data_IF_233724603635
#
_entry.id   IF_233724603635
#
_cell.length_a   1.000
_cell.length_b   1.000
_cell.length_c   1.000
_cell.angle_alpha   90.00
_cell.angle_beta   90.00
_cell.angle_gamma   90.00
#
_symmetry.space_group_name_H-M   'P 1'
#
loop_
_entity.id
_entity.type
_entity.pdbx_description
1 polymer ?
#
# COMPACT_ATOMS: atom_id res chain seq x y z
N UNK A 1 22.05 -14.41 11.01
CA UNK A 1 23.16 -13.91 10.05
C UNK A 1 22.91 -14.76 8.57
N UNK A 2 21.78 -15.81 8.69
CA UNK A 2 21.66 -16.47 7.38
C UNK A 2 20.52 -16.04 6.28
N UNK A 3 19.72 -14.89 6.81
CA UNK A 3 18.97 -14.63 5.96
C UNK A 3 19.51 -13.02 5.46
N UNK A 4 20.74 -12.88 6.10
CA UNK A 4 21.15 -10.91 5.49
C UNK A 4 22.07 -11.83 4.14
N UNK A 5 22.71 -13.08 4.47
CA UNK A 5 23.08 -13.80 3.11
C UNK A 5 22.99 -14.16 1.62
N UNK A 6 21.04 -14.40 2.14
CA UNK A 6 20.49 -14.76 0.96
C UNK A 6 20.27 -13.72 0.02
N UNK A 7 19.28 -12.76 0.95
CA UNK A 7 19.37 -11.62 0.29
C UNK A 7 20.38 -10.64 -0.43
N UNK A 8 21.26 -10.98 0.31
CA UNK A 8 22.54 -9.77 -0.58
C UNK A 8 22.74 -10.95 -2.31
N UNK A 9 23.02 -12.36 -1.59
CA UNK A 9 23.29 -13.13 -2.81
C UNK A 9 22.35 -13.18 -4.19
N UNK A 10 20.92 -13.26 -3.99
CA UNK A 10 19.90 -12.93 -4.53
C UNK A 10 19.75 -11.38 -4.85
N UNK A 11 20.17 -10.15 -4.89
CA UNK A 11 20.12 -9.30 -5.60
C UNK A 11 21.58 -9.12 -6.30
N UNK A 12 22.74 -10.11 -6.01
CA UNK A 12 23.93 -10.14 -6.90
C UNK A 12 23.51 -10.84 -7.88
N UNK A 13 22.82 -12.05 -7.58
CA UNK A 13 22.38 -12.49 -8.92
C UNK A 13 21.17 -11.77 -9.79
N UNK A 14 20.53 -11.13 -9.43
CA UNK A 14 19.44 -10.73 -10.39
C UNK A 14 20.21 -9.58 -11.14
N UNK A 15 21.49 -8.60 -10.35
CA UNK A 15 22.13 -7.75 -11.56
C UNK A 15 22.93 -8.48 -12.36
N UNK A 16 23.57 -9.57 -12.13
CA UNK A 16 23.97 -10.38 -13.36
C UNK A 16 23.21 -10.98 -14.04
N UNK A 17 22.50 -11.27 -13.76
CA UNK A 17 21.27 -11.49 -14.91
C UNK A 17 20.96 -10.42 -15.70
N UNK A 18 20.60 -9.26 -15.26
CA UNK A 18 20.19 -7.89 -15.96
C UNK A 18 21.80 -7.40 -16.73
N UNK A 19 22.44 -7.69 -16.22
CA UNK A 19 23.65 -7.52 -17.31
C UNK A 19 23.93 -8.54 -18.00
N UNK A 20 23.34 -9.36 -18.10
CA UNK A 20 23.47 -10.34 -19.47
C UNK A 20 22.70 -10.23 -20.18
N UNK A 21 21.17 -10.38 -19.80
CA UNK A 21 19.96 -9.91 -20.63
C UNK A 21 20.26 -8.56 -21.32
N UNK A 22 20.81 -7.61 -20.46
CA UNK A 22 21.05 -6.20 -21.61
C UNK A 22 22.18 -6.22 -22.05
N UNK A 23 23.19 -7.37 -22.51
CA UNK A 23 24.45 -7.45 -23.19
C UNK A 23 23.93 -8.31 -24.50
N UNK A 24 22.87 -9.03 -24.23
CA UNK A 24 22.16 -9.61 -24.96
C UNK A 24 20.98 -8.70 -26.33
N UNK A 25 20.38 -7.70 -25.58
CA UNK A 25 19.51 -7.10 -26.00
C UNK A 25 20.41 -6.15 -27.01
N UNK A 26 21.67 -5.82 -26.58
CA UNK A 26 22.81 -4.70 -27.47
C UNK A 26 22.95 -5.61 -28.57
N UNK A 27 23.64 -6.92 -28.11
CA UNK A 27 24.03 -7.38 -29.51
C UNK A 27 22.65 -7.66 -30.21
N UNK A 28 21.69 -7.59 -30.19
CA UNK A 28 20.26 -7.73 -31.19
C UNK A 28 20.06 -6.84 -31.70
N UNK A 29 20.23 -5.46 -30.97
CA UNK A 29 20.21 -4.06 -31.72
C UNK A 29 21.28 -3.76 -32.23
N UNK A 30 22.42 -4.15 -32.33
CA UNK A 30 23.69 -3.88 -33.24
C UNK A 30 23.32 -5.06 -34.45
N UNK A 31 23.01 -6.24 -34.40
CA UNK A 31 22.69 -7.19 -35.92
C UNK A 31 21.42 -6.56 -36.10
N UNK A 32 20.52 -5.58 -35.43
CA UNK A 32 19.08 -4.94 -36.42
C UNK A 32 19.52 -3.84 -37.05
N UNK A 33 20.89 -2.80 -36.31
CA UNK A 33 21.13 -2.18 -37.18
C UNK A 33 22.28 -2.04 -38.36
N UNK A 34 23.00 -3.63 -38.44
CA UNK A 34 23.63 -4.20 -39.38
C UNK A 34 23.06 -4.46 -40.40
N UNK A 35 21.92 -5.55 -40.05
CA UNK A 35 21.19 -6.14 -41.15
C UNK A 35 20.00 -5.12 -41.92
N UNK A 36 19.73 -3.90 -41.24
CA UNK A 36 18.80 -2.86 -41.42
C UNK A 36 19.08 -1.23 -42.04
N UNK A 37 20.67 -1.63 -42.65
CA UNK A 37 21.48 -0.82 -43.83
C UNK A 37 20.54 -0.10 -45.04
N UNK A 38 19.23 -0.74 -45.43
CA UNK A 38 18.59 0.12 -46.06
C UNK A 38 18.03 1.38 -46.06
N UNK A 39 18.40 2.59 -46.61
CA UNK A 39 18.22 3.78 -46.50
C UNK A 39 16.88 3.89 -46.72
N UNK A 40 15.85 4.91 -46.01
CA UNK A 40 14.92 5.17 -45.70
C UNK A 40 14.70 7.13 -45.68
N UNK A 41 13.90 7.21 -47.06
CA UNK A 41 13.78 8.60 -46.65
C UNK A 41 12.25 9.40 -45.80
N UNK A 42 12.30 9.94 -44.49
CA UNK A 42 11.32 10.30 -44.48
C UNK A 42 11.12 11.84 -44.18
N UNK A 43 10.10 11.96 -44.90
CA UNK A 43 9.62 13.24 -45.37
C UNK A 43 8.69 13.82 -43.73
N UNK A 44 9.10 14.76 -43.54
CA UNK A 44 8.21 15.39 -42.39
C UNK A 44 8.22 17.24 -42.23
N UNK A 45 7.02 17.81 -43.11
CA UNK A 45 6.49 19.05 -43.36
C UNK A 45 7.59 19.50 -44.04
N UNK A 46 8.95 19.70 -43.80
CA UNK A 46 9.57 20.37 -44.90
C UNK A 46 11.05 19.80 -44.85
N UNK A 47 11.29 18.90 -44.05
CA UNK A 47 12.70 18.01 -43.67
C UNK A 47 12.29 16.63 -44.02
N UNK A 48 13.98 16.65 -45.08
CA UNK A 48 13.69 15.19 -45.52
C UNK A 48 15.04 14.64 -44.96
N UNK A 49 14.67 13.33 -44.07
CA UNK A 49 15.49 12.53 -43.57
C UNK A 49 16.03 11.62 -44.59
N UNK A 50 17.30 11.18 -44.74
CA UNK A 50 17.62 10.22 -45.50
C UNK A 50 18.86 9.08 -44.25
N UNK A 51 18.76 8.78 -43.66
CA UNK A 51 19.51 7.31 -43.06
C UNK A 51 18.68 6.29 -43.10
N UNK A 52 19.47 5.22 -42.47
CA UNK A 52 19.26 3.95 -42.49
C UNK A 52 17.67 3.58 -41.30
N UNK A 53 16.75 2.47 -41.89
CA UNK A 53 15.71 2.12 -41.16
C UNK A 53 16.03 1.66 -39.39
N UNK A 54 16.97 1.16 -39.49
CA UNK A 54 17.24 1.26 -38.03
C UNK A 54 17.44 2.70 -37.03
N UNK A 55 18.35 3.69 -37.54
CA UNK A 55 18.37 4.80 -37.05
C UNK A 55 17.02 5.70 -36.99
N UNK A 56 16.26 5.57 -38.02
CA UNK A 56 15.29 6.18 -37.97
C UNK A 56 14.04 5.61 -37.05
N UNK A 57 13.64 4.00 -36.73
CA UNK A 57 13.06 3.43 -35.67
C UNK A 57 13.74 3.56 -34.28
N UNK A 58 15.56 3.89 -34.21
CA UNK A 58 15.74 3.93 -32.98
C UNK A 58 15.41 5.77 -32.22
N UNK A 59 15.67 6.60 -33.37
CA UNK A 59 15.02 7.87 -33.29
C UNK A 59 13.49 8.14 -32.75
N UNK A 60 12.79 7.06 -33.79
CA UNK A 60 11.49 7.37 -33.28
C UNK A 60 11.10 6.79 -32.16
N UNK A 61 11.23 5.51 -31.68
CA UNK A 61 11.43 5.03 -30.04
C UNK A 61 11.68 6.04 -28.96
N UNK A 62 12.80 6.67 -29.21
CA UNK A 62 13.71 7.68 -27.84
C UNK A 62 12.55 8.66 -27.77
N UNK A 63 12.27 9.25 -29.46
CA UNK A 63 10.71 10.42 -29.40
C UNK A 63 9.87 9.90 -28.60
N UNK A 64 9.29 8.84 -28.75
CA UNK A 64 7.93 8.25 -28.23
C UNK A 64 8.17 7.98 -26.79
N UNK A 65 9.50 7.83 -25.84
CA UNK A 65 9.91 7.42 -24.40
C UNK A 65 9.58 8.71 -24.06
N UNK A 66 10.26 10.11 -24.77
CA UNK A 66 10.30 11.53 -24.20
C UNK A 66 8.75 12.27 -24.29
N UNK A 67 8.09 11.94 -25.24
CA UNK A 67 6.60 12.00 -25.20
C UNK A 67 5.72 11.30 -23.88
N UNK A 68 6.49 10.08 -23.75
CA UNK A 68 5.56 9.81 -22.51
C UNK A 68 5.98 10.34 -21.42
N UNK A 69 7.61 10.74 -21.15
CA UNK A 69 7.54 11.00 -20.08
C UNK A 69 7.02 12.61 -20.05
N UNK A 70 7.10 13.64 -20.94
CA UNK A 70 6.35 14.62 -20.98
C UNK A 70 5.01 14.69 -20.77
N UNK A 71 3.91 13.36 -21.47
CA UNK A 71 2.80 13.12 -21.23
C UNK A 71 2.21 12.83 -19.55
N UNK A 72 3.33 12.68 -18.91
CA UNK A 72 3.21 11.52 -17.50
C UNK A 72 4.15 12.84 -16.53
N UNK A 73 4.42 13.91 -16.80
CA UNK A 73 4.67 15.23 -16.10
C UNK A 73 3.23 15.44 -15.18
N UNK A 74 2.04 16.44 -16.16
CA UNK A 74 0.42 16.60 -15.43
C UNK A 74 0.30 15.43 -14.47
N UNK A 75 0.50 13.95 -14.45
CA UNK A 75 -0.33 12.90 -13.10
C UNK A 75 0.82 13.12 -12.90
N UNK A 76 2.42 13.28 -12.60
CA UNK A 76 2.78 13.04 -11.49
C UNK A 76 2.67 14.61 -10.37
N UNK A 77 2.60 15.98 -11.09
CA UNK A 77 2.33 17.18 -10.35
C UNK A 77 0.54 16.84 -9.89
N UNK A 78 0.17 16.57 -10.08
CA UNK A 78 -1.51 15.98 -9.29
C UNK A 78 -1.61 14.98 -8.56
N UNK A 79 -0.69 13.98 -8.27
CA UNK A 79 -0.28 12.61 -7.53
C UNK A 79 0.60 13.14 -6.21
N UNK A 80 1.58 14.13 -6.76
CA UNK A 80 2.11 15.00 -5.69
C UNK A 80 1.16 15.95 -4.65
N UNK A 81 0.65 16.53 -5.37
CA UNK A 81 -0.41 17.32 -4.48
C UNK A 81 -1.33 16.79 -3.76
N UNK A 82 -2.02 15.82 -4.30
CA UNK A 82 -3.33 14.75 -4.17
C UNK A 82 -2.47 14.26 -2.10
N UNK A 83 -1.11 13.56 -2.36
CA UNK A 83 -0.53 12.91 -1.72
C UNK A 83 -0.10 13.57 -0.42
N UNK A 84 -0.07 15.07 -0.48
CA UNK A 84 -0.31 16.10 0.68
C UNK A 84 -1.92 16.38 1.35
N UNK A 85 -2.69 16.16 0.92
CA UNK A 85 -3.98 16.20 1.46
C UNK A 85 -4.12 14.82 2.19
N UNK A 86 -3.94 13.63 1.57
CA UNK A 86 -4.01 12.92 2.29
C UNK A 86 -2.96 12.47 3.81
N UNK A 87 -2.16 13.01 3.67
CA UNK A 87 -1.24 12.67 5.01
C UNK A 87 -1.46 13.61 6.25
N UNK A 88 -2.55 14.86 5.05
CA UNK A 88 -3.23 15.81 6.30
C UNK A 88 -4.88 14.66 7.08
N UNK A 89 -5.01 14.14 6.17
CA UNK A 89 -6.26 13.83 6.87
C UNK A 89 -5.37 12.24 7.80
N UNK A 90 -4.58 11.60 7.15
CA UNK A 90 -4.23 10.65 7.98
C UNK A 90 -4.15 10.91 9.21
N UNK A 91 -3.40 12.04 9.79
CA UNK A 91 -2.90 12.88 11.04
C UNK A 91 -3.68 13.09 11.96
N UNK A 92 -4.88 13.36 10.96
CA UNK A 92 -6.42 14.28 11.51
C UNK A 92 -7.30 13.38 12.04
N UNK A 93 -7.08 11.81 11.47
CA UNK A 93 -7.92 10.88 12.02
C UNK A 93 -6.64 9.93 13.28
N UNK A 94 -6.00 9.95 12.71
CA UNK A 94 -4.66 9.52 14.32
C UNK A 94 -5.06 10.42 15.68
N UNK A 95 -5.10 11.72 15.22
CA UNK A 95 -5.49 12.89 16.88
C UNK A 95 -6.43 12.66 17.03
N UNK A 96 -7.67 12.64 16.10
CA UNK A 96 -9.32 11.40 16.83
C UNK A 96 -9.51 10.64 17.67
N UNK A 97 -8.49 9.71 16.86
CA UNK A 97 -8.39 8.38 17.71
C UNK A 97 -7.85 8.41 18.62
N UNK A 98 -6.69 9.25 18.97
CA UNK A 98 -6.17 9.41 20.46
C UNK A 98 -6.84 10.33 21.40
N UNK A 99 -7.81 11.34 21.10
CA UNK A 99 -8.91 11.98 21.97
C UNK A 99 -10.01 10.86 22.10
N UNK A 100 -10.75 10.46 21.52
CA UNK A 100 -11.55 9.42 21.49
C UNK A 100 -10.94 8.04 22.69
N UNK A 101 -9.64 7.68 22.60
CA UNK A 101 -9.28 6.65 23.40
C UNK A 101 -9.42 7.44 24.97
N UNK A 102 -8.68 8.68 24.85
CA UNK A 102 -8.45 9.48 26.08
C UNK A 102 -9.92 9.71 26.63
N UNK A 103 -10.92 10.01 26.21
CA UNK A 103 -12.39 10.01 26.52
C UNK A 103 -13.23 8.67 27.09
N UNK A 104 -12.45 7.59 26.38
CA UNK A 104 -13.39 6.52 26.85
C UNK A 104 -12.61 5.84 27.85
N UNK A 105 -11.15 6.05 28.06
CA UNK A 105 -10.96 5.45 28.98
C UNK A 105 -11.29 6.49 30.78
N UNK A 106 -11.29 7.76 30.21
CA UNK A 106 -11.63 8.84 31.25
C UNK A 106 -13.13 8.41 32.00
N UNK A 107 -14.62 7.74 30.72
CA UNK A 107 -15.28 7.52 30.98
C UNK A 107 -15.68 5.83 31.65
N UNK A 108 -14.69 4.85 31.55
CA UNK A 108 -14.48 4.08 31.82
C UNK A 108 -14.04 4.15 33.32
N UNK A 109 -12.90 5.02 34.04
CA UNK A 109 -12.37 4.92 35.13
C UNK A 109 -13.84 5.60 36.14
N UNK A 110 -14.20 6.43 35.36
CA UNK A 110 -15.54 7.24 36.59
C UNK A 110 -16.28 5.98 36.34
N UNK A 111 -16.58 4.90 35.55
CA UNK A 111 -17.44 3.88 36.10
C UNK A 111 -17.55 2.82 36.59
N UNK A 112 -15.78 2.81 36.85
CA UNK A 112 -15.10 2.22 37.83
C UNK A 112 -15.32 2.52 39.20
N UNK A 113 -14.98 3.93 38.79
CA UNK A 113 -15.26 4.62 40.32
C UNK A 113 -16.61 4.35 41.35
N UNK A 114 -17.71 4.71 40.14
CA UNK A 114 -18.94 4.18 41.12
C UNK A 114 -19.15 3.04 41.07
N UNK A 115 -19.21 2.04 40.80
CA UNK A 115 -18.84 0.81 40.75
C UNK A 115 -18.15 0.08 42.24
N UNK A 116 -16.88 0.77 42.79
CA UNK A 116 -15.83 0.77 43.17
C UNK A 116 -16.95 1.40 44.65
N UNK A 117 -17.32 2.65 44.12
CA UNK A 117 -18.13 3.09 45.49
C UNK A 117 -19.38 2.61 45.45
N UNK A 118 -20.23 1.37 45.64
CA UNK A 118 -21.25 0.96 45.48
C UNK A 118 -21.28 -0.30 46.28
N UNK A 119 -19.77 -1.24 46.39
CA UNK A 119 -20.20 -1.99 47.44
C UNK A 119 -19.05 -1.94 48.79
N UNK A 120 -20.36 -1.40 49.86
CA UNK A 120 -20.34 -2.62 50.81
C UNK A 120 -21.80 -2.66 51.61
N UNK A 121 -22.75 -3.24 50.88
CA UNK A 121 -23.71 -3.64 52.61
C UNK A 121 -25.08 -4.39 51.54
N UNK A 122 -24.88 -5.51 50.89
CA UNK A 122 -26.21 -6.41 50.87
C UNK A 122 -25.27 -8.13 51.02
N UNK A 123 -24.37 -8.21 51.69
CA UNK A 123 -23.80 -9.39 51.28
C UNK A 123 -23.03 -9.89 53.08
N UNK A 124 -23.97 -9.43 53.87
CA UNK A 124 -23.40 -10.48 55.22
C UNK A 124 -24.60 -10.46 56.28
N UNK A 125 -25.29 -12.02 56.07
CA UNK A 125 -25.98 -12.32 57.26
C UNK A 125 -26.12 -14.03 56.90
N UNK A 126 -25.77 -14.65 57.85
CA UNK A 126 -25.88 -16.56 57.40
C UNK A 126 -27.15 -17.33 58.09
N UNK A 127 -27.32 -17.95 57.58
CA UNK A 127 -28.25 -19.37 57.63
C UNK A 127 -28.68 -19.37 59.20
N UNK A 128 -29.90 -19.47 59.37
CA UNK A 128 -30.71 -20.18 60.39
C UNK A 128 -32.00 -20.68 60.10
N UNK A 129 -32.00 -22.49 60.33
CA UNK A 129 -33.33 -23.02 60.12
C UNK A 129 -34.55 -22.43 60.47
N UNK A 130 -35.80 -22.80 59.76
CA UNK A 130 -37.34 -23.35 60.73
C UNK A 130 -37.84 -23.56 59.39
N UNK A 131 -38.59 -24.49 58.91
CA UNK A 131 -39.67 -25.03 58.87
C UNK A 131 -40.38 -25.62 57.41
N UNK A 132 -41.04 -26.82 57.06
CA UNK A 132 -40.95 -27.25 55.84
C UNK A 132 -42.22 -26.70 55.54
N UNK A 133 -42.48 -27.38 53.83
CA UNK A 133 -43.89 -28.15 53.25
C UNK A 133 -44.40 -27.19 53.28
N UNK A 134 -45.03 -26.74 52.23
CA UNK A 134 -45.98 -26.77 50.95
C UNK A 134 -45.90 -26.83 49.27
N UNK A 135 -45.65 -27.74 48.80
CA UNK A 135 -46.91 -27.68 47.63
C UNK A 135 -47.12 -27.54 46.31
N UNK A 136 -46.33 -28.19 45.62
CA UNK A 136 -47.63 -28.41 44.09
C UNK A 136 -47.10 -27.59 43.07
N UNK A 137 -46.75 -28.26 41.77
CA UNK A 137 -46.84 -27.79 40.30
C UNK A 137 -48.51 -28.03 39.99
N UNK A 138 -48.76 -27.78 38.74
CA UNK A 138 -47.85 -27.11 37.30
C UNK A 138 -49.15 -26.06 36.49
N UNK A 139 -48.55 -25.73 35.80
CA UNK A 139 -49.46 -24.85 34.45
C UNK A 139 -48.45 -24.46 33.45
N UNK A 140 -47.66 -24.43 32.39
CA UNK A 140 -48.63 -24.76 30.90
C UNK A 140 -49.34 -23.33 30.80
N UNK A 141 -48.98 -23.08 29.47
CA UNK A 141 -49.69 -22.33 28.38
C UNK A 141 -49.83 -21.13 28.22
N UNK A 142 -49.41 -20.43 27.52
CA UNK A 142 -49.46 -19.58 26.00
C UNK A 142 -48.41 -19.17 25.28
#
# INVERSE_FOLDING_TARGET
>A
MRILISILGWRRFFMQIFLVISLIIALIAVVFAVQNTALVTVTFLVWNLENSLAVVLLVAVFAGVLISIFASLPGWIRNRVGKSGQKKKVKELETELARLNEKYQAAQQELELYHASEVPQLESEPAALSGPESLNPPNSLI
#
